data_IF_900810542462
#
_entry.id   IF_900810542462
#
_cell.length_a   1.000
_cell.length_b   1.000
_cell.length_c   1.000
_cell.angle_alpha   90.00
_cell.angle_beta   90.00
_cell.angle_gamma   90.00
#
_symmetry.space_group_name_H-M   'P 1'
#
loop_
_entity.id
_entity.type
_entity.pdbx_description
1 polymer ?
#
# COMPACT_ATOMS: atom_id res chain seq x y z
N UNK A 1 12.54 6.62 27.90
CA UNK A 1 12.24 6.44 26.32
C UNK A 1 11.76 5.21 26.07
N UNK A 2 10.84 5.39 25.27
CA UNK A 2 10.12 4.67 24.86
C UNK A 2 10.65 3.33 24.10
N UNK A 3 10.68 2.39 24.36
CA UNK A 3 11.40 1.11 23.76
C UNK A 3 10.47 1.18 22.13
N UNK A 4 10.91 1.36 20.97
CA UNK A 4 9.95 0.80 19.99
C UNK A 4 10.15 -0.49 19.74
N UNK A 5 8.70 -1.04 20.34
CA UNK A 5 9.02 -2.70 19.45
C UNK A 5 8.81 -3.12 18.12
N UNK A 6 9.99 -3.09 17.47
CA UNK A 6 10.18 -3.63 16.52
C UNK A 6 9.24 -4.46 15.97
N UNK A 7 8.63 -4.01 14.45
CA UNK A 7 7.67 -4.85 14.30
C UNK A 7 7.95 -6.03 13.34
N UNK A 8 7.73 -7.37 13.76
CA UNK A 8 7.93 -8.77 13.21
C UNK A 8 7.00 -9.12 12.18
N UNK A 9 7.53 -9.20 11.35
CA UNK A 9 6.20 -8.61 9.87
C UNK A 9 5.99 -10.63 9.82
N UNK A 10 7.41 -11.74 10.16
CA UNK A 10 6.35 -13.25 10.13
C UNK A 10 5.72 -13.53 10.97
N UNK A 11 5.52 -12.82 12.18
CA UNK A 11 4.33 -12.74 13.10
C UNK A 11 2.75 -13.07 12.40
N UNK A 12 3.02 -12.19 11.23
CA UNK A 12 1.62 -12.10 10.54
C UNK A 12 1.40 -12.31 9.04
N UNK A 13 2.22 -13.90 8.75
CA UNK A 13 2.42 -13.81 7.38
C UNK A 13 1.36 -14.73 7.38
N UNK A 14 0.12 -15.04 6.16
CA UNK A 14 -0.96 -15.72 5.20
C UNK A 14 -0.30 -16.35 4.40
N UNK A 15 -0.40 -17.82 4.69
CA UNK A 15 -0.03 -18.83 3.79
C UNK A 15 -1.43 -18.40 2.43
N UNK A 16 -1.09 -18.17 1.02
CA UNK A 16 -2.16 -18.41 0.26
C UNK A 16 -1.40 -19.26 -1.22
N UNK A 17 -2.66 -19.20 -1.53
CA UNK A 17 -2.22 -20.27 -3.07
C UNK A 17 -1.08 -19.36 -3.65
N UNK A 18 -0.04 -19.61 -3.61
CA UNK A 18 1.24 -19.13 -4.42
C UNK A 18 2.47 -18.34 -3.45
N UNK A 19 1.77 -19.05 -2.48
CA UNK A 19 3.24 -18.88 -0.85
C UNK A 19 2.87 -17.79 -0.12
N UNK A 20 4.21 -17.43 0.89
CA UNK A 20 3.89 -16.43 2.06
C UNK A 20 3.62 -14.67 1.98
N UNK A 21 2.57 -14.31 2.33
CA UNK A 21 1.52 -13.10 1.93
C UNK A 21 1.51 -12.70 3.37
N UNK A 22 2.26 -11.18 3.37
CA UNK A 22 1.82 -10.33 4.74
C UNK A 22 1.14 -9.50 3.54
N UNK A 23 -0.10 -9.53 4.90
CA UNK A 23 -1.06 -8.75 4.44
C UNK A 23 -0.80 -6.78 4.56
N UNK A 24 -1.60 -6.19 3.58
CA UNK A 24 -1.51 -4.74 3.38
C UNK A 24 -1.29 -4.41 4.37
N UNK A 25 -2.60 -4.53 5.13
CA UNK A 25 -2.41 -3.67 7.07
C UNK A 25 -1.15 -3.82 7.51
N UNK A 26 -0.60 -4.77 7.60
CA UNK A 26 0.49 -5.34 8.74
C UNK A 26 1.66 -4.40 7.87
N UNK A 27 1.72 -4.42 6.69
CA UNK A 27 2.66 -3.41 5.87
C UNK A 27 2.51 -1.90 6.51
N UNK A 28 1.33 -1.82 6.35
CA UNK A 28 1.04 -0.30 6.70
C UNK A 28 1.36 0.13 8.22
N UNK A 29 1.29 -0.91 9.23
CA UNK A 29 1.70 -1.05 10.97
C UNK A 29 3.00 -0.83 10.54
N UNK A 30 3.81 -1.96 9.77
CA UNK A 30 5.07 -2.08 9.70
C UNK A 30 6.02 -0.64 9.42
N UNK A 31 5.18 0.10 8.20
CA UNK A 31 5.90 1.31 7.87
C UNK A 31 5.71 2.58 8.71
N UNK A 32 4.40 2.48 9.33
CA UNK A 32 3.94 3.62 10.20
C UNK A 32 5.36 3.23 11.88
N UNK A 33 5.61 1.52 11.73
CA UNK A 33 6.49 1.88 13.04
C UNK A 33 8.08 2.52 12.56
N UNK A 34 8.15 1.60 11.32
CA UNK A 34 9.72 2.23 11.22
C UNK A 34 9.65 3.52 10.99
N UNK A 35 8.90 4.38 10.00
CA UNK A 35 8.61 5.78 9.78
C UNK A 35 7.68 6.42 10.10
N UNK A 36 7.45 6.56 11.65
CA UNK A 36 6.14 7.53 11.89
C UNK A 36 5.78 8.58 10.94
N UNK A 37 6.93 9.36 10.92
CA UNK A 37 6.83 10.98 9.71
C UNK A 37 7.10 10.22 8.30
N UNK A 38 6.78 9.55 8.02
CA UNK A 38 6.20 8.95 6.51
C UNK A 38 5.08 8.77 6.34
N UNK A 39 4.74 9.62 4.68
CA UNK A 39 3.80 10.01 4.32
C UNK A 39 3.26 8.85 3.27
N UNK A 40 1.55 8.40 2.99
CA UNK A 40 1.97 7.49 1.75
C UNK A 40 0.54 8.72 1.62
N UNK A 41 0.07 9.13 0.27
CA UNK A 41 -0.90 9.87 -0.30
C UNK A 41 -1.43 8.89 -1.72
N UNK A 42 -2.61 9.29 -1.75
CA UNK A 42 -3.07 8.34 -2.77
C UNK A 42 -4.01 9.19 -3.10
N UNK A 43 -4.11 9.55 -4.79
CA UNK A 43 -4.65 10.70 -5.47
C UNK A 43 -5.29 9.32 -7.03
N UNK A 44 -6.85 10.26 -7.01
CA UNK A 44 -7.55 10.08 -8.46
C UNK A 44 -7.09 10.09 -9.57
N UNK A 45 -6.15 9.51 -10.49
CA UNK A 45 -5.40 10.60 -11.48
C UNK A 45 -6.67 10.31 -12.62
N UNK A 46 -7.68 9.52 -12.71
CA UNK A 46 -8.65 9.53 -13.84
C UNK A 46 -9.70 8.73 -13.56
N UNK A 47 -10.93 9.06 -13.74
CA UNK A 47 -12.12 8.33 -13.86
C UNK A 47 -13.35 8.99 -15.06
N UNK A 48 -13.81 7.86 -15.60
CA UNK A 48 -14.33 7.86 -16.83
C UNK A 48 -14.16 6.24 -17.13
N UNK A 49 -14.89 6.66 -18.46
CA UNK A 49 -15.21 5.30 -19.40
C UNK A 49 -14.84 3.94 -19.13
N UNK A 50 -15.80 3.91 -17.50
CA UNK A 50 -15.93 2.58 -16.98
C UNK A 50 -14.30 2.09 -15.90
N UNK A 51 -13.55 2.89 -16.02
CA UNK A 51 -12.40 2.74 -15.04
C UNK A 51 -11.65 3.95 -14.02
N UNK A 52 -10.94 3.45 -13.07
CA UNK A 52 -10.68 4.45 -12.05
C UNK A 52 -8.76 4.34 -12.41
N UNK A 53 -8.25 5.23 -12.23
CA UNK A 53 -6.96 5.09 -12.06
C UNK A 53 -6.42 6.40 -10.81
N UNK A 54 -5.53 4.93 -10.29
CA UNK A 54 -5.44 5.88 -8.74
C UNK A 54 -3.36 6.06 -8.97
N UNK A 55 -2.90 6.86 -8.02
CA UNK A 55 -1.61 6.76 -8.01
C UNK A 55 -1.57 6.70 -6.52
N UNK A 56 -0.78 6.37 -5.84
CA UNK A 56 -0.26 6.54 -4.57
C UNK A 56 1.37 6.88 -4.39
N UNK A 57 1.67 7.52 -3.59
CA UNK A 57 2.82 8.15 -3.59
C UNK A 57 3.16 7.54 -1.82
N UNK A 58 4.47 7.57 -2.00
CA UNK A 58 5.07 6.86 -0.46
C UNK A 58 6.08 7.80 -0.42
N UNK A 59 6.51 8.59 0.53
CA UNK A 59 7.39 9.56 0.89
C UNK A 59 8.42 9.29 2.33
N UNK A 60 9.45 9.36 2.55
CA UNK A 60 9.92 9.58 4.05
C UNK A 60 11.02 10.32 4.31
N UNK A 61 10.69 11.63 4.92
CA UNK A 61 11.62 12.69 5.32
C UNK A 61 12.59 12.12 5.47
N UNK A 62 13.60 12.98 4.86
CA UNK A 62 15.19 12.97 4.40
C UNK A 62 15.95 11.18 4.22
N UNK A 63 14.95 10.41 3.59
CA UNK A 63 15.10 9.46 3.13
C UNK A 63 14.19 9.42 1.42
N UNK A 64 14.07 8.08 1.13
CA UNK A 64 13.75 8.15 0.14
C UNK A 64 12.09 7.64 -0.55
N UNK A 65 11.80 8.32 -1.34
CA UNK A 65 10.12 7.79 -2.08
C UNK A 65 10.03 6.86 -3.24
N UNK A 66 8.70 6.84 -3.26
CA UNK A 66 8.57 5.94 -4.47
C UNK A 66 7.09 5.72 -5.10
N UNK A 67 6.65 5.65 -6.13
CA UNK A 67 5.22 5.93 -6.36
C UNK A 67 4.97 4.61 -7.26
N UNK A 68 3.11 3.93 -7.11
CA UNK A 68 2.49 2.94 -7.64
C UNK A 68 1.16 3.51 -8.52
N UNK A 69 1.06 3.12 -9.37
CA UNK A 69 -0.06 3.12 -10.66
C UNK A 69 -0.88 1.84 -10.24
N UNK A 70 -2.87 2.23 -9.80
CA UNK A 70 -3.39 1.27 -9.61
C UNK A 70 -4.30 1.65 -10.51
N UNK A 71 -5.10 0.39 -11.48
CA UNK A 71 -6.13 0.94 -12.31
C UNK A 71 -7.22 -0.30 -12.63
N UNK A 72 -8.58 -0.26 -12.15
CA UNK A 72 -9.71 -0.88 -12.25
C UNK A 72 -10.52 -0.31 -12.93
N UNK A 73 -11.55 -1.77 -13.48
CA UNK A 73 -12.60 -0.98 -14.53
C UNK A 73 -14.16 -1.97 -13.86
N UNK A 74 -15.13 -1.43 -14.22
CA UNK A 74 -16.20 -1.90 -13.87
C UNK A 74 -16.87 -3.05 -14.16
N UNK A 75 -16.20 -3.37 -15.12
CA UNK A 75 -16.09 -5.04 -15.12
C UNK A 75 -15.42 -6.02 -14.25
N UNK A 76 -14.55 -5.53 -13.71
CA UNK A 76 -13.72 -6.48 -12.79
C UNK A 76 -15.04 -6.21 -11.46
N UNK A 77 -15.12 -5.18 -10.68
CA UNK A 77 -16.42 -5.10 -9.52
C UNK A 77 -17.01 -4.01 -9.82
N UNK A 78 -18.26 -4.09 -9.26
CA UNK A 78 -19.00 -3.21 -8.56
C UNK A 78 -18.77 -2.18 -7.92
N UNK A 79 -17.62 -2.38 -6.90
CA UNK A 79 -17.01 -1.44 -6.40
C UNK A 79 -15.49 -0.90 -6.46
N UNK A 80 -15.51 -0.88 -7.82
CA UNK A 80 -14.07 -0.33 -8.53
C UNK A 80 -13.29 0.48 -7.51
N UNK A 81 -13.64 1.74 -7.16
CA UNK A 81 -13.25 2.65 -7.19
C UNK A 81 -12.76 2.30 -5.90
N UNK A 82 -12.35 1.82 -4.45
CA UNK A 82 -12.10 1.37 -3.14
C UNK A 82 -11.18 0.42 -3.52
N UNK A 83 -11.29 -0.48 -4.60
CA UNK A 83 -10.06 -1.01 -4.97
C UNK A 83 -9.23 -0.82 -5.86
N UNK A 84 -9.41 0.25 -6.50
CA UNK A 84 -7.97 1.14 -6.82
C UNK A 84 -7.49 1.83 -6.73
N UNK A 85 -7.94 2.00 -5.31
CA UNK A 85 -7.32 3.07 -4.28
C UNK A 85 -5.92 2.20 -3.77
N UNK A 86 -6.86 1.08 -3.30
CA UNK A 86 -5.69 -0.19 -2.75
C UNK A 86 -4.70 -0.59 -3.17
N UNK A 87 -5.04 -0.73 -4.73
CA UNK A 87 -3.61 -1.55 -5.72
C UNK A 87 -2.36 -0.81 -5.36
N UNK A 88 -2.23 0.46 -5.75
CA UNK A 88 -0.87 1.20 -5.79
C UNK A 88 -0.16 1.17 -4.12
N UNK A 89 -1.15 1.05 -3.72
CA UNK A 89 -0.64 1.02 -1.53
C UNK A 89 -0.44 -0.40 -1.40
N UNK A 90 -1.15 -1.21 -2.00
CA UNK A 90 -0.45 -2.88 -2.06
C UNK A 90 1.09 -2.92 -2.80
N UNK A 91 1.29 -2.60 -4.03
CA UNK A 91 2.49 -2.69 -4.78
C UNK A 91 3.85 -2.30 -4.22
N UNK A 92 3.07 -1.07 -3.37
CA UNK A 92 4.60 0.26 -2.75
C UNK A 92 4.80 -0.29 -1.06
N UNK A 93 4.53 -1.57 -0.78
CA UNK A 93 4.94 -1.67 0.55
C UNK A 93 6.14 -2.57 0.51
N UNK A 94 6.54 -2.96 -0.81
CA UNK A 94 7.67 -3.86 -0.92
C UNK A 94 9.23 -2.69 -1.93
N UNK A 95 8.53 -1.68 -1.50
CA UNK A 95 10.06 -0.80 -2.28
C UNK A 95 10.22 0.43 -1.71
N UNK A 96 9.95 0.45 0.02
CA UNK A 96 10.34 1.25 0.44
C UNK A 96 11.26 0.50 2.21
N UNK A 97 11.60 -0.86 1.81
CA UNK A 97 12.01 -1.16 2.91
C UNK A 97 13.86 -2.28 2.14
#
# INVERSE_FOLDING_TARGET
MVEKTAFEPSKYITKIKGGDYLEVKWRLVWFRTEHPEGQIETELMHHGDNQAVFRARVTIPGGGSATGWGSEGIDDFRDYIEKAESVPSKRMSVLAA
#
